data_IF_951774839125
#
_entry.id   IF_951774839125
#
_cell.length_a   1.000
_cell.length_b   1.000
_cell.length_c   1.000
_cell.angle_alpha   90.00
_cell.angle_beta   90.00
_cell.angle_gamma   90.00
#
_symmetry.space_group_name_H-M   'P 1'
#
loop_
_entity.id
_entity.type
_entity.pdbx_description
1 polymer ?
#
# COMPACT_ATOMS: atom_id res chain seq x y z
N UNK A 1 5.42 2.89 12.23
CA UNK A 1 4.98 3.28 13.59
C UNK A 1 3.99 4.43 13.21
N UNK A 2 3.10 4.89 13.26
CA UNK A 2 1.78 5.64 13.35
C UNK A 2 1.61 6.37 14.35
N UNK A 3 1.31 7.72 14.63
CA UNK A 3 0.64 8.51 15.95
C UNK A 3 -0.97 8.33 15.55
N UNK A 4 -1.98 8.85 16.45
CA UNK A 4 -3.53 8.46 16.40
C UNK A 4 -3.43 9.54 17.44
N UNK A 5 -4.52 10.56 17.45
CA UNK A 5 -4.73 11.79 18.30
C UNK A 5 -6.46 11.61 18.01
N UNK A 6 -7.02 12.02 19.45
CA UNK A 6 -8.25 11.74 19.42
C UNK A 6 -8.87 13.23 19.54
N UNK A 7 -10.21 13.39 19.31
CA UNK A 7 -10.72 14.85 20.20
C UNK A 7 -10.15 16.11 19.88
N UNK A 8 -9.06 15.98 18.39
CA UNK A 8 -8.72 17.05 18.17
C UNK A 8 -9.87 18.25 17.13
N UNK A 9 -9.51 19.32 17.60
CA UNK A 9 -10.04 20.54 17.02
C UNK A 9 -10.12 20.72 15.84
N UNK A 10 -11.07 21.00 14.74
CA UNK A 10 -10.44 21.37 13.37
C UNK A 10 -10.38 22.60 13.07
N UNK A 11 -10.81 23.77 13.72
CA UNK A 11 -9.79 25.01 13.95
C UNK A 11 -8.52 24.78 14.07
N UNK A 12 -7.79 23.43 14.45
CA UNK A 12 -6.06 23.39 14.65
C UNK A 12 -5.48 22.64 13.41
N UNK A 13 -6.52 22.16 12.43
CA UNK A 13 -6.49 21.25 11.37
C UNK A 13 -5.88 22.53 10.05
N UNK A 14 -4.27 22.45 9.65
CA UNK A 14 -4.47 22.86 7.94
C UNK A 14 -5.31 23.34 7.14
N UNK A 15 -5.59 24.56 6.47
CA UNK A 15 -6.96 24.71 5.67
C UNK A 15 -7.75 23.76 5.18
N UNK A 16 -6.32 23.18 4.45
CA UNK A 16 -6.58 22.18 2.97
C UNK A 16 -7.44 20.72 3.92
N UNK A 17 -6.80 20.43 4.91
CA UNK A 17 -7.62 19.27 5.56
C UNK A 17 -8.81 19.84 6.52
N UNK A 18 -9.29 21.02 6.64
CA UNK A 18 -10.15 21.65 7.46
C UNK A 18 -11.57 21.58 5.98
N UNK A 19 -11.31 21.79 4.86
CA UNK A 19 -12.59 21.65 3.98
C UNK A 19 -13.72 21.14 4.25
N UNK A 20 -14.52 21.27 4.68
CA UNK A 20 -15.92 21.13 4.81
C UNK A 20 -16.24 20.69 6.11
N UNK A 21 -15.68 20.90 7.06
CA UNK A 21 -15.38 20.72 8.89
C UNK A 21 -16.17 22.01 9.52
N UNK A 22 -17.25 21.92 10.15
CA UNK A 22 -17.55 23.29 11.32
C UNK A 22 -16.52 23.81 11.72
N UNK A 23 -16.01 24.94 12.48
CA UNK A 23 -14.28 25.42 13.08
C UNK A 23 -14.49 24.73 14.44
N UNK A 24 -15.61 24.46 15.00
CA UNK A 24 -15.86 23.83 16.60
C UNK A 24 -16.03 22.03 16.36
N UNK A 25 -15.58 21.49 15.78
CA UNK A 25 -15.72 19.95 15.45
C UNK A 25 -14.32 19.35 16.17
N UNK A 26 -14.80 18.42 16.58
CA UNK A 26 -14.12 17.32 17.03
C UNK A 26 -13.52 16.25 16.18
N UNK A 27 -12.47 16.52 15.95
CA UNK A 27 -11.54 15.07 14.35
C UNK A 27 -10.86 14.07 15.13
N UNK A 28 -10.78 13.15 14.99
CA UNK A 28 -9.53 12.42 14.79
C UNK A 28 -8.27 11.86 13.38
N UNK A 29 -7.38 12.54 13.94
CA UNK A 29 -5.82 12.57 13.20
C UNK A 29 -5.13 11.34 13.66
N UNK A 30 -4.92 10.73 11.98
CA UNK A 30 -4.37 9.41 12.16
C UNK A 30 -3.27 10.17 11.05
N UNK A 31 -2.17 9.82 11.49
CA UNK A 31 -0.35 10.17 11.12
C UNK A 31 0.19 8.89 10.56
N UNK A 32 0.18 8.63 9.61
CA UNK A 32 1.23 7.11 9.06
C UNK A 32 2.36 7.76 8.08
N UNK A 33 2.99 7.05 8.23
CA UNK A 33 4.59 6.96 7.03
C UNK A 33 3.91 6.56 6.15
N UNK A 34 3.54 6.70 4.91
CA UNK A 34 2.81 6.36 3.49
C UNK A 34 4.71 5.39 3.56
N UNK A 35 3.94 4.01 3.28
CA UNK A 35 5.35 3.36 2.89
C UNK A 35 5.65 3.44 1.85
N UNK A 36 7.10 3.80 1.54
CA UNK A 36 8.00 4.06 0.18
C UNK A 36 7.74 2.97 -0.35
N UNK A 37 7.43 3.48 -1.74
CA UNK A 37 6.81 2.57 -2.76
C UNK A 37 8.39 3.04 -3.57
N UNK A 38 9.40 2.61 -3.07
CA UNK A 38 10.53 2.38 -3.64
C UNK A 38 10.90 1.58 -4.75
N UNK A 39 10.49 1.57 -6.11
CA UNK A 39 10.78 0.67 -7.04
C UNK A 39 12.52 1.00 -6.81
N UNK A 40 13.00 0.06 -7.72
CA UNK A 40 14.48 0.42 -8.08
C UNK A 40 15.07 1.48 -8.24
N UNK A 41 15.82 2.62 -7.89
CA UNK A 41 16.26 4.30 -8.28
C UNK A 41 17.01 3.61 -9.47
N UNK A 42 17.67 2.40 -9.77
CA UNK A 42 18.80 2.38 -10.67
C UNK A 42 18.29 1.18 -11.58
N UNK A 43 19.00 0.96 -12.62
CA UNK A 43 18.82 -0.37 -13.16
C UNK A 43 19.68 -1.76 -12.59
N UNK A 44 21.15 -1.28 -12.22
CA UNK A 44 21.57 -1.70 -11.26
C UNK A 44 21.05 -2.37 -9.49
N UNK A 45 19.87 -1.40 -9.27
CA UNK A 45 19.55 -1.81 -8.16
C UNK A 45 18.40 -3.24 -8.74
N UNK A 46 17.78 -2.84 -9.67
CA UNK A 46 17.17 -3.58 -10.04
C UNK A 46 17.39 -5.10 -10.40
N UNK A 47 18.51 -5.19 -10.90
CA UNK A 47 19.47 -6.27 -11.28
C UNK A 47 19.63 -7.36 -9.91
N UNK A 48 20.08 -6.34 -8.84
CA UNK A 48 20.56 -7.40 -8.06
C UNK A 48 18.88 -8.01 -7.25
N UNK A 49 17.90 -6.84 -7.39
CA UNK A 49 16.42 -7.48 -6.86
C UNK A 49 15.94 -8.56 -7.67
N UNK A 50 16.06 -8.76 -8.78
CA UNK A 50 15.86 -10.03 -9.93
C UNK A 50 16.96 -11.25 -9.62
N UNK A 51 17.74 -10.87 -9.04
CA UNK A 51 18.50 -11.77 -8.84
C UNK A 51 18.32 -12.82 -7.38
N UNK A 52 18.26 -11.88 -6.29
CA UNK A 52 17.58 -12.22 -5.33
C UNK A 52 16.85 -12.63 -5.10
N UNK A 53 15.30 -12.39 -5.67
CA UNK A 53 14.35 -13.24 -5.94
C UNK A 53 14.16 -14.97 -6.70
N UNK A 54 15.24 -14.50 -7.57
CA UNK A 54 15.32 -15.66 -8.56
C UNK A 54 15.93 -16.83 -7.49
N UNK A 55 16.68 -16.48 -6.38
CA UNK A 55 17.65 -17.29 -5.62
C UNK A 55 16.90 -17.75 -4.57
N UNK A 56 15.73 -16.76 -4.07
CA UNK A 56 15.10 -16.73 -2.62
C UNK A 56 13.81 -17.52 -2.88
N UNK A 57 13.33 -17.26 -4.22
CA UNK A 57 11.98 -17.78 -4.58
C UNK A 57 11.96 -19.54 -4.47
N UNK A 58 11.17 -19.65 -3.63
CA UNK A 58 11.29 -21.41 -2.53
C UNK A 58 9.85 -21.77 -3.53
N UNK A 59 9.50 -21.61 -4.82
CA UNK A 59 8.19 -22.16 -5.72
C UNK A 59 8.32 -21.53 -7.10
N UNK A 60 8.54 -22.05 -7.42
CA UNK A 60 8.59 -21.80 -9.42
C UNK A 60 7.04 -22.67 -9.89
N UNK A 61 6.30 -21.81 -10.27
CA UNK A 61 5.31 -22.79 -11.18
C UNK A 61 5.69 -22.78 -12.62
N UNK A 62 4.76 -23.56 -13.18
CA UNK A 62 4.99 -23.83 -14.51
C UNK A 62 4.15 -22.22 -15.55
N UNK A 63 3.75 -22.04 -16.50
CA UNK A 63 3.44 -21.08 -16.89
C UNK A 63 1.66 -21.86 -17.30
N UNK A 64 1.57 -23.16 -17.58
CA UNK A 64 0.24 -23.97 -17.54
C UNK A 64 -0.25 -23.78 -16.11
N UNK A 65 0.27 -24.01 -14.99
CA UNK A 65 -0.48 -24.11 -13.66
C UNK A 65 -0.41 -22.96 -12.67
N UNK A 66 0.44 -21.60 -13.36
CA UNK A 66 0.20 -19.90 -13.34
C UNK A 66 -1.36 -19.70 -13.88
N UNK A 67 -1.47 -20.09 -15.19
CA UNK A 67 -2.59 -20.03 -16.04
C UNK A 67 -3.98 -20.84 -15.88
N UNK A 68 -3.73 -21.93 -14.99
CA UNK A 68 -4.70 -22.46 -14.10
C UNK A 68 -5.39 -21.71 -12.85
N UNK A 69 -4.16 -21.78 -12.59
CA UNK A 69 -4.85 -20.81 -11.24
C UNK A 69 -5.78 -19.81 -10.98
N UNK A 70 -4.96 -19.01 -12.02
CA UNK A 70 -5.67 -17.41 -12.55
C UNK A 70 -7.00 -18.02 -12.76
N UNK A 71 -7.39 -18.88 -13.72
CA UNK A 71 -8.42 -19.20 -14.01
C UNK A 71 -9.68 -18.98 -13.11
N UNK A 72 -9.16 -20.28 -12.03
CA UNK A 72 -9.56 -20.59 -10.91
C UNK A 72 -10.37 -19.20 -10.14
N UNK A 73 -9.22 -18.42 -9.66
CA UNK A 73 -9.58 -17.59 -9.12
C UNK A 73 -10.65 -16.25 -9.81
N UNK A 74 -10.60 -16.14 -10.94
CA UNK A 74 -11.18 -15.50 -11.91
C UNK A 74 -12.94 -16.10 -11.56
N UNK A 75 -13.19 -17.71 -12.06
CA UNK A 75 -13.94 -17.99 -11.88
C UNK A 75 -14.88 -18.13 -10.31
N UNK A 76 -14.06 -18.10 -9.33
CA UNK A 76 -14.45 -17.96 -8.47
C UNK A 76 -15.39 -16.59 -7.74
N UNK A 77 -14.85 -15.66 -8.88
CA UNK A 77 -15.43 -13.85 -8.82
C UNK A 77 -16.06 -13.69 -10.10
N UNK A 78 -16.74 -14.36 -10.51
CA UNK A 78 -17.84 -14.72 -11.80
C UNK A 78 -19.26 -14.86 -11.21
N UNK A 79 -19.09 -16.00 -10.11
CA UNK A 79 -20.30 -16.50 -9.35
C UNK A 79 -20.44 -15.35 -8.09
#
# INVERSE_FOLDING_TARGET
MGVTIKHYRASKLPAELRMGLPDDALVRVTVEPEPETRGPRNAKELEEQIERVRKTLKRTVTTEEAVARIRELRDEWDD
#
